data_IF_484478233883
#
_entry.id   IF_484478233883
#
_cell.length_a   1.000
_cell.length_b   1.000
_cell.length_c   1.000
_cell.angle_alpha   90.00
_cell.angle_beta   90.00
_cell.angle_gamma   90.00
#
_symmetry.space_group_name_H-M   'P 1'
#
loop_
_entity.id
_entity.type
_entity.pdbx_description
1 polymer ?
#
# COMPACT_ATOMS: atom_id res chain seq x y z
N UNK A 1 -19.99 14.68 16.69
CA UNK A 1 -18.65 14.58 17.05
C UNK A 1 -18.24 13.44 16.48
N UNK A 2 -19.01 12.21 16.60
CA UNK A 2 -18.16 10.89 16.06
C UNK A 2 -17.86 10.71 14.47
N UNK A 3 -18.66 11.53 13.82
CA UNK A 3 -18.94 11.45 12.06
C UNK A 3 -17.59 11.98 11.68
N UNK A 4 -17.12 13.10 12.45
CA UNK A 4 -15.56 14.06 12.04
C UNK A 4 -14.25 13.34 13.32
N UNK A 5 -14.49 12.78 14.00
CA UNK A 5 -13.50 12.34 14.48
C UNK A 5 -13.00 10.73 13.42
N UNK A 6 -13.48 9.98 12.99
CA UNK A 6 -13.58 9.22 11.88
C UNK A 6 -13.23 9.55 10.76
N UNK A 7 -13.65 10.52 10.79
CA UNK A 7 -13.42 11.35 9.35
C UNK A 7 -11.79 12.13 9.83
N UNK A 8 -11.46 12.51 10.71
CA UNK A 8 -10.13 13.01 10.97
C UNK A 8 -9.18 11.47 11.16
N UNK A 9 -10.06 10.41 11.23
CA UNK A 9 -8.66 9.30 11.48
C UNK A 9 -8.58 8.92 10.01
N UNK A 10 -9.26 8.93 8.96
CA UNK A 10 -8.97 8.33 8.26
C UNK A 10 -8.99 9.32 6.37
N UNK A 11 -9.51 10.81 6.89
CA UNK A 11 -9.15 11.16 5.93
C UNK A 11 -8.42 12.50 6.08
N UNK A 12 -7.78 12.36 7.85
CA UNK A 12 -6.63 13.16 7.81
C UNK A 12 -6.43 14.23 7.32
N UNK A 13 -6.86 15.05 8.10
CA UNK A 13 -6.43 16.76 7.56
C UNK A 13 -5.26 16.65 7.79
N UNK A 14 -4.57 17.57 6.86
CA UNK A 14 -3.15 18.71 7.01
C UNK A 14 -2.30 18.79 7.65
N UNK A 15 -3.07 18.85 9.19
CA UNK A 15 -2.15 18.93 10.17
C UNK A 15 -1.63 18.03 11.04
N UNK A 16 -0.35 18.29 11.47
CA UNK A 16 -0.02 16.14 12.01
C UNK A 16 -0.20 16.51 13.51
N UNK A 17 -0.40 17.86 14.43
CA UNK A 17 -1.25 17.24 15.73
C UNK A 17 -2.45 16.67 15.87
N UNK A 18 -3.29 17.24 14.80
CA UNK A 18 -4.58 16.28 14.59
C UNK A 18 -4.31 14.48 14.47
N UNK A 19 -3.66 14.63 13.25
CA UNK A 19 -3.01 12.86 13.43
C UNK A 19 -2.05 12.41 14.10
N UNK A 20 -1.32 13.01 15.12
CA UNK A 20 -0.84 12.77 16.39
C UNK A 20 -1.77 11.75 17.41
N UNK A 21 -2.72 12.97 17.29
CA UNK A 21 -3.71 12.57 18.51
C UNK A 21 -4.71 11.41 18.21
N UNK A 22 -5.09 11.60 17.22
CA UNK A 22 -5.86 10.50 16.28
C UNK A 22 -5.69 9.23 16.59
N UNK A 23 -4.07 8.62 15.69
CA UNK A 23 -3.07 8.13 15.84
C UNK A 23 -2.48 7.46 17.48
N UNK A 24 -2.86 8.28 18.57
CA UNK A 24 -2.71 7.54 19.60
C UNK A 24 -3.82 7.29 20.25
N UNK A 25 -4.83 7.76 20.30
CA UNK A 25 -6.23 7.70 20.86
C UNK A 25 -6.94 6.29 19.98
N UNK A 26 -6.16 5.81 18.53
CA UNK A 26 -6.58 4.88 18.03
C UNK A 26 -5.86 3.40 18.35
N UNK A 27 -4.69 4.04 19.00
CA UNK A 27 -3.72 3.01 19.51
C UNK A 27 -4.07 2.66 21.15
N UNK A 28 -5.01 3.45 21.65
CA UNK A 28 -5.45 3.31 23.46
C UNK A 28 -6.71 2.30 23.26
N UNK A 29 -6.55 1.46 24.62
CA UNK A 29 -7.70 0.58 24.64
C UNK A 29 -9.47 1.33 24.90
N UNK A 30 -8.97 3.00 25.29
CA UNK A 30 -10.78 3.51 25.34
C UNK A 30 -11.40 3.58 24.07
N UNK A 31 -10.72 3.39 22.92
CA UNK A 31 -10.78 3.22 21.47
C UNK A 31 -11.63 2.06 21.25
N UNK A 32 -11.39 1.67 21.53
CA UNK A 32 -12.54 -0.01 21.79
C UNK A 32 -13.53 -0.13 21.32
N UNK A 33 -14.39 1.21 22.49
CA UNK A 33 -15.56 0.99 22.06
C UNK A 33 -16.33 1.59 20.99
N UNK A 34 -15.42 2.35 19.95
CA UNK A 34 -15.52 2.94 18.85
C UNK A 34 -15.69 1.86 17.47
N UNK A 35 -15.14 0.75 17.60
CA UNK A 35 -15.03 -0.23 16.68
C UNK A 35 -16.06 -0.94 15.76
N UNK A 36 -17.52 -1.04 16.56
CA UNK A 36 -18.88 -1.09 15.89
C UNK A 36 -19.60 -0.14 15.02
N UNK A 37 -18.97 0.74 15.61
CA UNK A 37 -19.66 2.33 14.92
C UNK A 37 -18.75 2.21 13.65
N UNK A 38 -17.03 2.70 14.04
CA UNK A 38 -16.31 2.53 13.08
C UNK A 38 -17.03 1.63 11.73
N UNK A 39 -16.44 0.19 11.97
CA UNK A 39 -17.23 -0.69 11.18
C UNK A 39 -18.31 -0.43 10.45
N UNK A 40 -19.45 -0.32 11.01
CA UNK A 40 -21.26 -0.01 10.41
C UNK A 40 -20.51 0.98 9.72
N UNK A 41 -20.18 2.75 9.89
CA UNK A 41 -20.04 3.33 9.23
C UNK A 41 -19.07 3.56 7.69
N UNK A 42 -17.82 2.98 7.87
CA UNK A 42 -17.21 2.66 6.73
C UNK A 42 -17.47 1.50 5.76
N UNK A 43 -18.82 0.56 6.28
CA UNK A 43 -19.06 -0.83 5.73
C UNK A 43 -18.22 -1.66 5.79
N UNK A 44 -16.97 -1.75 6.34
CA UNK A 44 -16.28 -2.77 6.41
C UNK A 44 -16.88 -4.26 6.83
N UNK A 45 -16.59 -5.11 5.79
CA UNK A 45 -16.52 -6.17 5.70
C UNK A 45 -15.70 -7.40 6.82
N UNK A 46 -16.73 -6.95 8.07
CA UNK A 46 -16.14 -7.54 9.45
C UNK A 46 -16.12 -9.29 9.51
N UNK A 47 -17.15 -9.80 8.74
CA UNK A 47 -17.20 -11.30 8.46
C UNK A 47 -16.10 -12.01 7.85
N UNK A 48 -15.05 -11.53 7.26
CA UNK A 48 -13.72 -11.54 6.43
C UNK A 48 -12.60 -11.61 7.69
N UNK A 49 -12.69 -10.75 8.64
CA UNK A 49 -11.86 -10.70 9.60
C UNK A 49 -12.02 -12.12 10.26
N UNK A 50 -10.05 -12.01 10.74
CA UNK A 50 -9.54 -13.01 11.51
C UNK A 50 -10.52 -13.22 12.99
N UNK A 51 -10.46 -12.34 13.69
CA UNK A 51 -11.67 -12.69 14.87
C UNK A 51 -12.77 -11.50 14.91
N UNK A 52 -13.76 -11.85 15.88
CA UNK A 52 -14.96 -11.00 16.16
C UNK A 52 -14.73 -9.89 16.45
N UNK A 53 -15.46 -8.82 16.41
CA UNK A 53 -15.43 -7.37 16.67
C UNK A 53 -14.62 -7.01 18.13
N UNK A 54 -15.61 -7.91 19.08
CA UNK A 54 -14.90 -8.08 20.77
C UNK A 54 -13.70 -8.69 20.61
N UNK A 55 -13.12 -9.10 20.25
CA UNK A 55 -11.71 -9.50 20.64
C UNK A 55 -10.47 -8.77 20.56
N UNK A 56 -10.98 -7.03 19.40
CA UNK A 56 -9.64 -6.10 19.06
C UNK A 56 -9.85 -5.58 20.11
N UNK A 57 -8.64 -5.08 21.26
CA UNK A 57 -8.38 -4.38 21.99
C UNK A 57 -8.71 -2.65 21.53
N UNK A 58 -8.03 -2.28 20.29
CA UNK A 58 -7.76 -0.80 20.28
C UNK A 58 -8.41 -1.29 18.30
N UNK A 59 -8.78 0.53 18.63
CA UNK A 59 -9.29 0.63 17.03
C UNK A 59 -8.05 0.34 15.67
N UNK A 60 -7.17 0.57 16.16
CA UNK A 60 -6.02 0.20 15.77
C UNK A 60 -5.53 -1.22 15.11
N UNK A 61 -5.61 -2.21 16.41
CA UNK A 61 -6.18 -3.66 16.36
C UNK A 61 -7.08 -4.05 14.72
N UNK A 62 -8.08 -3.78 15.19
CA UNK A 62 -9.30 -3.72 13.89
C UNK A 62 -9.03 -3.78 12.80
N UNK A 63 -8.44 -1.47 12.62
CA UNK A 63 -8.17 -1.89 11.40
C UNK A 63 -6.79 -2.47 10.53
N UNK A 64 -5.81 -2.62 11.34
CA UNK A 64 -4.86 -3.37 11.18
C UNK A 64 -4.88 -4.78 10.87
N UNK A 65 -6.45 -5.76 11.41
CA UNK A 65 -7.04 -6.60 11.32
C UNK A 65 -6.16 -7.61 10.50
N UNK A 66 -5.42 -8.88 10.46
CA UNK A 66 -5.97 -10.03 9.51
C UNK A 66 -7.11 -10.39 9.33
N UNK A 67 -6.92 -10.98 7.73
CA UNK A 67 -8.46 -11.60 7.27
C UNK A 67 -8.12 -13.01 7.71
N UNK A 68 -9.62 -13.65 7.63
CA UNK A 68 -9.36 -15.58 7.56
C UNK A 68 -9.07 -16.34 6.61
N UNK A 69 -7.94 -17.65 7.07
CA UNK A 69 -7.94 -17.95 5.54
C UNK A 69 -8.64 -18.28 4.35
N UNK A 70 -7.62 -18.06 3.73
CA UNK A 70 -8.55 -18.35 2.11
C UNK A 70 -9.43 -17.08 1.89
N UNK A 71 -10.03 -15.86 2.57
CA UNK A 71 -10.57 -14.46 2.17
C UNK A 71 -9.92 -14.39 0.94
N UNK A 72 -8.35 -14.75 0.83
CA UNK A 72 -7.93 -13.79 -0.52
C UNK A 72 -7.21 -14.86 -0.97
N UNK A 73 -7.61 -15.68 -2.00
CA UNK A 73 -7.13 -16.49 -2.78
C UNK A 73 -6.10 -15.84 -3.72
N UNK A 74 -5.16 -16.54 -3.81
CA UNK A 74 -3.82 -15.79 -4.59
C UNK A 74 -3.95 -16.63 -5.67
N UNK A 75 -3.75 -15.68 -6.88
CA UNK A 75 -3.52 -16.26 -8.13
C UNK A 75 -2.81 -17.35 -8.47
N UNK A 76 -2.73 -18.22 -8.87
CA UNK A 76 -2.13 -19.45 -9.42
C UNK A 76 -1.21 -19.15 -10.92
N UNK A 77 0.55 -19.68 -10.68
CA UNK A 77 1.14 -19.04 -11.90
C UNK A 77 2.49 -18.62 -11.82
N UNK A 78 3.54 -19.33 -11.70
CA UNK A 78 4.87 -18.93 -11.62
C UNK A 78 5.19 -17.61 -11.82
N UNK A 79 4.55 -17.12 -13.59
CA UNK A 79 4.55 -16.00 -13.73
C UNK A 79 3.90 -14.82 -13.60
N UNK A 80 2.85 -14.77 -13.08
CA UNK A 80 1.82 -14.01 -12.89
C UNK A 80 2.45 -13.40 -11.26
N UNK A 81 2.25 -11.59 -12.15
CA UNK A 81 2.27 -11.00 -10.83
C UNK A 81 0.95 -10.58 -9.86
N UNK A 82 0.60 -10.54 -8.70
CA UNK A 82 -0.53 -10.26 -8.18
C UNK A 82 -0.15 -8.96 -7.45
N UNK A 83 -1.98 -8.40 -7.28
CA UNK A 83 -1.97 -7.10 -6.28
C UNK A 83 -1.56 -7.65 -5.08
N UNK A 84 -1.01 -6.61 -4.63
CA UNK A 84 0.04 -6.64 -2.60
C UNK A 84 -1.41 -6.44 -1.41
N UNK A 85 -2.49 -5.84 -2.15
CA UNK A 85 -3.21 -4.95 -1.38
C UNK A 85 -4.47 -5.47 -1.70
N UNK A 86 -5.61 -5.22 -1.22
CA UNK A 86 -7.08 -4.66 -1.47
C UNK A 86 -6.79 -2.69 -2.21
N UNK A 87 -7.06 -2.29 -3.12
CA UNK A 87 -6.98 -1.31 -3.47
C UNK A 87 -8.14 -0.55 -4.93
N UNK A 88 -7.96 0.93 -5.15
CA UNK A 88 -8.20 0.91 -6.23
C UNK A 88 -7.17 1.31 -6.74
N UNK A 89 -7.01 0.91 -8.57
CA UNK A 89 -5.90 1.86 -9.10
C UNK A 89 -6.12 3.04 -9.47
N UNK A 90 -5.59 3.84 -8.71
CA UNK A 90 -5.14 5.22 -9.05
C UNK A 90 -4.37 6.03 -9.89
N UNK A 91 -3.31 5.08 -10.59
CA UNK A 91 -2.06 5.40 -11.62
C UNK A 91 -2.29 4.03 -12.28
N UNK A 92 -1.69 3.77 -13.70
CA UNK A 92 -0.74 2.95 -14.11
C UNK A 92 0.10 3.08 -15.50
N UNK A 93 0.69 2.67 -15.79
CA UNK A 93 1.07 2.96 -16.71
C UNK A 93 2.74 2.12 -17.37
N UNK A 94 3.30 2.56 -18.65
CA UNK A 94 4.75 2.60 -18.75
C UNK A 94 5.38 3.61 -17.61
N UNK A 95 6.24 3.50 -17.54
CA UNK A 95 7.76 4.67 -17.10
C UNK A 95 8.30 4.83 -18.52
N UNK A 96 8.21 6.46 -18.35
CA UNK A 96 9.09 6.95 -19.80
C UNK A 96 10.14 7.82 -19.23
N UNK A 97 11.39 7.23 -19.72
CA UNK A 97 12.73 7.86 -19.36
C UNK A 97 12.60 8.09 -17.74
N UNK A 98 12.01 7.02 -16.53
CA UNK A 98 12.22 7.45 -15.29
C UNK A 98 10.74 8.43 -14.16
N UNK A 99 9.76 8.44 -15.46
CA UNK A 99 8.61 9.78 -15.09
C UNK A 99 7.65 8.74 -15.07
N UNK A 100 7.16 8.67 -14.31
CA UNK A 100 5.96 8.01 -14.09
C UNK A 100 4.88 9.34 -14.48
N UNK A 101 4.01 9.61 -15.69
CA UNK A 101 2.92 10.92 -15.96
C UNK A 101 2.06 10.62 -15.63
N UNK A 102 0.80 11.95 -15.07
CA UNK A 102 -0.09 12.05 -14.77
C UNK A 102 -0.81 11.17 -14.20
N UNK A 103 -0.45 10.49 -12.63
CA UNK A 103 -0.59 10.22 -11.64
C UNK A 103 -1.52 11.68 -10.91
N UNK A 104 -2.77 11.12 -11.09
CA UNK A 104 -3.89 11.98 -10.31
C UNK A 104 -3.06 13.54 -10.61
N UNK A 105 -2.93 13.98 -11.65
CA UNK A 105 -2.31 15.27 -12.64
C UNK A 105 -1.64 15.55 -12.48
N UNK A 106 -0.23 14.90 -11.65
CA UNK A 106 0.94 15.28 -11.56
C UNK A 106 1.81 14.04 -11.71
N UNK A 107 3.66 14.47 -12.03
CA UNK A 107 4.36 13.40 -12.54
C UNK A 107 5.22 13.41 -11.32
N UNK A 108 5.75 11.71 -11.45
CA UNK A 108 6.43 11.34 -10.74
C UNK A 108 8.09 10.57 -11.00
N UNK A 109 8.94 11.32 -10.75
CA UNK A 109 10.27 11.15 -10.95
C UNK A 109 10.73 9.63 -9.95
N UNK A 110 11.43 8.21 -10.85
CA UNK A 110 11.31 7.12 -10.27
C UNK A 110 12.21 7.49 -9.12
N UNK A 111 13.38 8.56 -9.47
CA UNK A 111 14.91 8.82 -8.61
C UNK A 111 14.24 9.34 -7.22
N UNK A 112 12.99 10.66 -7.55
CA UNK A 112 12.46 10.84 -6.14
C UNK A 112 11.64 9.97 -5.86
N UNK A 113 11.01 8.69 -6.19
CA UNK A 113 10.37 8.17 -5.45
C UNK A 113 11.05 6.77 -4.79
N UNK A 114 12.24 6.66 -4.88
CA UNK A 114 13.28 6.03 -4.74
C UNK A 114 14.46 6.52 -4.02
N UNK A 115 14.22 7.70 -3.69
CA UNK A 115 15.17 8.20 -3.17
C UNK A 115 16.53 8.22 -3.37
N UNK A 116 16.79 8.20 -4.64
CA UNK A 116 18.04 8.53 -5.39
C UNK A 116 18.88 7.39 -5.48
N UNK A 117 18.38 6.56 -5.08
CA UNK A 117 19.00 5.16 -4.86
C UNK A 117 19.75 4.34 -6.56
N UNK A 118 20.56 3.79 -6.73
CA UNK A 118 21.51 3.74 -8.00
C UNK A 118 20.15 2.75 -8.42
N UNK A 119 19.65 1.75 -8.08
CA UNK A 119 18.56 0.94 -8.25
C UNK A 119 17.45 1.59 -8.77
N UNK A 120 17.11 2.76 -8.70
CA UNK A 120 16.40 3.73 -10.03
C UNK A 120 16.40 3.09 -11.44
N UNK A 121 18.09 3.43 -11.84
CA UNK A 121 17.81 2.91 -13.39
C UNK A 121 17.06 1.59 -13.12
N UNK A 122 16.80 1.04 -13.23
CA UNK A 122 16.54 -0.36 -13.27
C UNK A 122 14.93 -0.20 -13.76
N UNK A 123 14.50 0.86 -13.33
CA UNK A 123 12.94 1.04 -13.34
C UNK A 123 12.61 2.40 -14.52
N UNK A 124 13.78 2.87 -15.30
CA UNK A 124 13.75 3.97 -15.71
C UNK A 124 12.39 4.00 -17.49
N UNK A 125 12.05 2.53 -17.62
CA UNK A 125 11.61 1.97 -18.77
C UNK A 125 10.39 1.40 -18.49
N UNK A 126 10.07 1.05 -17.43
CA UNK A 126 9.42 -0.23 -16.52
C UNK A 126 7.84 -0.06 -16.93
N UNK A 127 6.86 -0.55 -15.50
CA UNK A 127 6.13 -0.23 -15.31
C UNK A 127 5.40 0.07 -14.17
N UNK A 128 4.81 0.68 -13.70
CA UNK A 128 4.21 0.89 -12.16
C UNK A 128 2.57 1.08 -12.02
N UNK A 129 2.14 0.74 -11.10
CA UNK A 129 0.99 1.14 -10.42
C UNK A 129 1.24 1.64 -9.14
N UNK A 130 -0.14 2.59 -9.14
CA UNK A 130 -0.52 3.30 -7.96
C UNK A 130 -2.01 2.53 -7.15
N UNK A 131 -1.38 1.79 -6.30
CA UNK A 131 -2.57 1.56 -5.12
C UNK A 131 -2.89 1.96 -4.07
N UNK A 132 -4.34 2.79 -4.28
CA UNK A 132 -4.39 3.72 -2.99
C UNK A 132 -5.80 2.21 -2.49
N UNK A 133 -5.63 2.07 -1.06
CA UNK A 133 -6.14 1.34 -0.08
C UNK A 133 -6.89 2.87 0.84
N UNK A 134 -8.42 2.56 0.15
CA UNK A 134 -9.69 3.35 1.03
C UNK A 134 -9.65 2.60 2.72
N UNK A 135 -10.68 3.31 3.68
CA UNK A 135 -10.18 3.19 4.71
C UNK A 135 -11.32 2.21 4.92
N UNK A 136 -12.12 1.47 3.54
CA UNK A 136 -12.78 0.10 4.17
C UNK A 136 -11.66 -0.99 3.72
N UNK A 137 -10.67 -0.71 2.85
CA UNK A 137 -9.68 -2.23 2.46
C UNK A 137 -9.00 -2.74 3.62
N UNK A 138 -8.77 -3.91 3.21
CA UNK A 138 -7.65 -4.66 3.70
C UNK A 138 -6.25 -4.11 4.19
N UNK A 139 -5.53 -3.74 4.91
CA UNK A 139 -4.48 -2.89 4.98
C UNK A 139 -2.98 -3.61 5.56
N UNK A 140 -3.13 -4.89 4.89
CA UNK A 140 -2.02 -5.41 5.39
C UNK A 140 -1.52 -5.55 4.02
N UNK A 141 -0.47 -5.57 3.59
CA UNK A 141 1.29 -5.83 2.38
C UNK A 141 1.10 -6.92 2.32
N UNK A 142 1.06 -7.36 1.41
CA UNK A 142 1.57 -9.17 0.97
C UNK A 142 2.73 -8.75 -0.49
N UNK A 143 3.50 -9.54 -0.46
CA UNK A 143 4.46 -10.07 -1.62
C UNK A 143 3.44 -10.32 -3.18
N UNK A 144 3.75 -9.54 -4.28
CA UNK A 144 3.22 -9.59 -5.43
C UNK A 144 3.59 -10.73 -5.70
N UNK A 145 5.14 -11.04 -5.92
CA UNK A 145 5.45 -12.53 -6.45
C UNK A 145 6.17 -13.48 -5.74
N UNK A 146 6.95 -14.43 -5.59
CA UNK A 146 7.70 -15.13 -5.19
C UNK A 146 9.28 -14.47 -5.42
N UNK A 147 10.07 -14.40 -4.47
CA UNK A 147 11.40 -13.89 -4.58
C UNK A 147 12.10 -13.60 -3.46
N UNK A 148 13.98 -13.77 -3.67
CA UNK A 148 14.77 -13.14 -2.73
C UNK A 148 14.37 -11.69 -2.36
N UNK A 149 14.64 -11.21 -1.14
CA UNK A 149 14.31 -9.66 -0.54
C UNK A 149 15.91 -9.75 -0.69
N UNK A 150 15.71 -8.49 -1.76
CA UNK A 150 17.80 -7.72 -1.84
C UNK A 150 18.09 -6.75 -1.45
N UNK A 151 16.63 -6.00 -0.82
CA UNK A 151 16.75 -4.58 -0.16
C UNK A 151 15.95 -4.01 0.33
N UNK A 152 15.68 -3.62 1.97
CA UNK A 152 14.73 -2.71 2.35
C UNK A 152 15.18 -1.59 3.00
N UNK A 153 14.60 -0.62 2.18
CA UNK A 153 15.19 0.91 2.27
C UNK A 153 13.73 1.79 3.40
N UNK A 154 14.48 2.48 4.25
CA UNK A 154 13.31 3.40 4.71
C UNK A 154 13.87 4.86 4.90
N UNK A 155 13.07 5.31 3.63
CA UNK A 155 13.19 7.38 3.50
C UNK A 155 12.27 7.90 4.12
N UNK A 156 13.02 8.57 4.88
CA UNK A 156 12.37 9.57 5.42
C UNK A 156 11.74 10.63 4.87
N UNK A 157 10.60 11.39 5.44
CA UNK A 157 9.95 12.10 4.86
C UNK A 157 8.66 13.02 5.32
N UNK A 158 8.24 13.39 4.63
CA UNK A 158 6.40 13.93 5.44
C UNK A 158 5.63 12.91 5.57
N UNK A 159 4.81 13.31 5.52
CA UNK A 159 3.64 12.34 6.12
C UNK A 159 2.27 12.99 5.81
N UNK A 160 2.06 13.54 4.33
CA UNK A 160 1.05 14.12 3.66
C UNK A 160 0.10 13.32 3.54
N UNK A 161 -1.48 13.95 3.81
CA UNK A 161 -2.51 12.55 2.98
C UNK A 161 -2.43 12.24 1.69
N UNK A 162 -3.06 10.93 1.62
CA UNK A 162 -2.60 10.20 0.24
C UNK A 162 -3.97 9.98 -0.17
N UNK A 163 -4.90 10.67 0.11
CA UNK A 163 -6.42 10.55 -0.02
C UNK A 163 -6.58 11.45 -1.81
N UNK A 164 -7.66 11.42 -2.38
CA UNK A 164 -7.81 12.50 -3.58
C UNK A 164 -7.70 13.83 -3.33
N UNK A 165 -7.81 14.39 -2.67
CA UNK A 165 -7.60 15.45 -2.35
C UNK A 165 -6.16 15.93 -2.24
N UNK A 166 -5.12 15.38 -1.21
CA UNK A 166 -4.19 15.24 -1.61
C UNK A 166 -3.13 14.96 -2.66
N UNK A 167 -3.75 13.79 -3.11
CA UNK A 167 -2.86 13.27 -4.38
C UNK A 167 -3.07 14.37 -5.53
N UNK A 168 -4.25 15.42 -5.31
CA UNK A 168 -4.83 16.11 -6.70
C UNK A 168 -4.12 17.12 -6.34
N UNK A 169 -3.72 17.98 -5.26
CA UNK A 169 -3.68 19.59 -4.72
C UNK A 169 -2.09 19.41 -4.08
N UNK A 170 -1.83 19.07 -3.50
CA UNK A 170 -0.83 18.65 -2.58
C UNK A 170 0.55 18.11 -3.98
N UNK A 171 2.05 18.95 -3.79
CA UNK A 171 2.49 18.66 -5.13
C UNK A 171 3.43 17.39 -4.36
N UNK A 172 3.17 16.49 -5.28
CA UNK A 172 4.36 15.16 -5.56
C UNK A 172 4.33 14.52 -4.01
N UNK A 173 3.25 14.13 -3.38
CA UNK A 173 2.77 13.70 -2.54
C UNK A 173 3.58 12.15 -1.97
N UNK A 174 3.81 11.20 -3.24
CA UNK A 174 4.34 9.65 -2.93
C UNK A 174 5.72 10.05 -2.96
N UNK A 175 6.42 10.91 -3.85
CA UNK A 175 7.86 11.16 -3.29
C UNK A 175 8.07 11.79 -2.41
N UNK A 176 7.74 12.52 -1.67
CA UNK A 176 7.81 13.63 -0.33
C UNK A 176 7.57 12.93 0.54
N UNK A 177 6.55 11.94 0.98
CA UNK A 177 6.10 11.35 2.24
C UNK A 177 7.33 10.23 2.84
N UNK A 178 7.11 9.71 4.05
CA UNK A 178 7.87 8.57 4.65
C UNK A 178 7.26 7.08 3.58
N UNK A 179 8.61 6.46 3.19
CA UNK A 179 8.44 5.46 2.70
C UNK A 179 9.00 4.12 3.43
N UNK A 180 8.77 2.97 3.14
CA UNK A 180 9.47 1.95 3.13
C UNK A 180 9.42 1.18 1.89
N UNK A 181 10.79 0.83 1.43
CA UNK A 181 10.98 0.09 -0.20
C UNK A 181 11.44 -1.22 0.06
N UNK A 182 10.39 -2.31 -0.40
CA UNK A 182 10.89 -3.92 -0.48
C UNK A 182 11.34 -3.98 -2.06
N UNK A 183 12.75 -4.23 -2.42
CA UNK A 183 13.31 -5.03 -3.50
C UNK A 183 13.03 -6.24 -3.84
N UNK A 184 12.40 -7.01 -4.66
CA UNK A 184 12.55 -8.03 -4.57
C UNK A 184 12.43 -8.94 -6.11
N UNK A 185 13.85 -10.18 -5.94
CA UNK A 185 13.93 -10.60 -7.13
C UNK A 185 13.07 -11.57 -7.59
N UNK A 186 13.02 -11.73 -8.35
CA UNK A 186 12.32 -13.01 -9.75
C UNK A 186 13.22 -13.73 -10.30
N UNK A 187 12.53 -14.40 -11.23
CA UNK A 187 13.39 -14.95 -12.21
C UNK A 187 13.66 -13.83 -13.62
N UNK A 188 12.86 -13.59 -13.75
CA UNK A 188 12.97 -12.32 -14.93
C UNK A 188 13.27 -10.88 -14.43
N UNK A 189 13.70 -10.70 -13.13
CA UNK A 189 13.96 -9.38 -12.70
C UNK A 189 13.49 -8.91 -11.27
N UNK A 190 13.12 -7.71 -11.36
CA UNK A 190 12.87 -7.19 -10.06
C UNK A 190 11.58 -6.10 -9.91
N UNK A 191 10.97 -6.68 -8.34
CA UNK A 191 10.36 -5.74 -7.95
C UNK A 191 10.10 -4.78 -6.81
N UNK A 192 9.91 -3.72 -7.05
CA UNK A 192 9.80 -2.63 -5.79
C UNK A 192 8.07 -2.15 -5.05
N UNK A 193 7.97 -3.34 -3.94
CA UNK A 193 6.88 -2.67 -3.07
C UNK A 193 7.33 -0.87 -2.50
N UNK A 194 6.81 -0.40 -2.62
CA UNK A 194 6.90 1.32 -2.55
C UNK A 194 5.85 1.74 -1.40
N UNK A 195 5.72 1.21 0.16
CA UNK A 195 5.10 1.72 1.02
C UNK A 195 5.12 2.87 1.05
N UNK A 196 3.95 4.01 1.08
CA UNK A 196 3.93 5.45 1.12
C UNK A 196 2.74 5.55 2.03
N UNK A 197 3.52 6.10 3.35
CA UNK A 197 2.86 6.14 4.90
C UNK A 197 2.38 7.61 4.57
N UNK A 198 0.89 7.52 4.98
CA UNK A 198 0.29 9.01 5.34
C UNK A 198 0.27 9.36 6.69
N UNK A 199 -0.15 10.73 6.80
CA UNK A 199 -0.59 11.40 8.33
C UNK A 199 0.13 10.37 9.34
N UNK A 200 0.79 10.33 10.26
CA UNK A 200 1.41 9.52 11.62
C UNK A 200 2.83 9.39 11.09
N UNK A 201 3.37 9.27 12.32
CA UNK A 201 5.11 9.07 12.74
C UNK A 201 5.30 7.14 13.21
N UNK A 202 3.90 6.76 12.47
CA UNK A 202 3.73 4.97 12.84
C UNK A 202 3.06 4.44 12.16
N UNK A 203 2.92 4.75 10.66
CA UNK A 203 1.60 4.52 9.44
C UNK A 203 1.82 3.33 8.63
N UNK A 204 3.48 3.15 9.07
CA UNK A 204 3.83 1.81 8.13
C UNK A 204 4.42 0.68 9.02
N UNK A 205 4.51 -0.09 9.01
CA UNK A 205 5.23 -1.08 10.09
C UNK A 205 5.66 -2.71 9.09
N UNK A 206 6.75 -3.06 8.59
CA UNK A 206 7.03 -4.58 8.56
C UNK A 206 6.51 -5.49 9.37
N UNK A 207 6.12 -6.55 8.89
CA UNK A 207 5.98 -7.44 9.70
C UNK A 207 6.90 -8.26 10.25
N UNK A 208 7.08 -8.72 10.97
CA UNK A 208 8.28 -9.50 12.05
C UNK A 208 7.90 -10.88 12.50
N UNK A 209 8.89 -11.89 12.34
CA UNK A 209 10.22 -11.42 11.61
C UNK A 209 10.05 -11.46 10.13
N UNK A 210 10.83 -10.79 9.93
CA UNK A 210 11.44 -10.10 8.57
C UNK A 210 11.98 -11.48 7.49
N UNK A 211 11.36 -12.06 6.80
CA UNK A 211 11.72 -12.97 5.85
C UNK A 211 13.37 -12.72 4.23
N UNK A 212 14.10 -13.32 4.14
CA UNK A 212 15.39 -12.93 2.66
C UNK A 212 14.23 -13.63 1.79
N UNK A 213 13.83 -14.65 1.85
CA UNK A 213 13.23 -15.32 0.86
C UNK A 213 11.50 -15.25 0.65
N UNK A 214 10.71 -14.99 0.04
CA UNK A 214 9.60 -14.69 -0.63
C UNK A 214 8.73 -15.44 -0.84
N UNK A 215 7.42 -16.00 -0.13
CA UNK A 215 6.15 -16.83 -1.40
C UNK A 215 5.44 -15.47 -1.73
N UNK A 216 4.83 -15.93 -3.63
CA UNK A 216 4.11 -15.03 -3.38
C UNK A 216 2.37 -15.22 -2.68
N UNK A 217 2.30 -13.76 -2.08
CA UNK A 217 1.17 -13.59 -0.77
C UNK A 217 1.87 -13.45 0.10
N UNK A 218 2.89 -14.00 0.59
CA UNK A 218 3.64 -13.55 2.05
C UNK A 218 3.42 -12.09 2.63
N UNK A 219 3.33 -12.34 3.70
CA UNK A 219 2.90 -10.88 4.54
C UNK A 219 4.39 -10.08 4.73
N UNK A 220 4.37 -8.85 4.01
CA UNK A 220 5.73 -7.76 3.87
C UNK A 220 5.37 -6.94 5.51
N UNK A 221 3.86 -6.52 5.57
CA UNK A 221 3.67 -4.68 6.03
C UNK A 221 2.72 -4.75 6.28
N UNK A 222 2.16 -3.35 6.99
CA UNK A 222 0.78 -3.18 7.21
C UNK A 222 0.50 -1.67 7.53
N UNK A 223 -0.27 -1.47 6.85
CA UNK A 223 -0.63 0.38 7.60
C UNK A 223 -1.10 0.54 8.88
N UNK A 224 -1.02 1.51 9.39
CA UNK A 224 -1.87 1.94 11.25
C UNK A 224 -3.05 2.49 10.30
N UNK A 225 -3.15 3.22 9.57
CA UNK A 225 -4.08 4.57 9.10
C UNK A 225 -3.56 5.20 7.54
N UNK A 226 -4.45 4.99 6.60
CA UNK A 226 -4.39 5.59 5.48
C UNK A 226 -3.50 5.44 4.57
N UNK A 227 -2.76 4.81 3.23
CA UNK A 227 -1.84 4.32 2.48
C UNK A 227 -1.93 4.13 1.41
N UNK A 228 -0.90 4.04 0.46
CA UNK A 228 -0.59 3.65 -0.68
C UNK A 228 0.59 3.37 -1.39
N UNK A 229 0.05 1.94 -1.85
CA UNK A 229 1.61 1.38 -2.40
C UNK A 229 1.51 2.17 -3.83
N UNK A 230 3.14 2.16 -4.00
CA UNK A 230 3.20 2.03 -5.59
C UNK A 230 4.16 0.94 -5.85
N UNK A 231 3.88 0.47 -6.72
CA UNK A 231 4.35 -0.87 -7.23
C UNK A 231 5.05 -0.40 -8.45
N UNK A 232 6.51 -0.90 -8.59
CA UNK A 232 7.34 -0.31 -9.73
C UNK A 232 7.92 -2.07 -10.15
N UNK A 233 7.78 -2.25 -11.57
CA UNK A 233 8.37 -3.40 -12.50
C UNK A 233 9.83 -3.06 -12.84
N UNK A 234 10.56 -3.81 -13.21
CA UNK A 234 11.83 -3.79 -14.25
C UNK A 234 11.80 -3.66 -15.43
N UNK A 235 12.40 -2.78 -16.01
CA UNK A 235 12.35 -2.93 -17.73
C UNK A 235 12.51 -3.86 -18.21
N UNK A 236 11.57 -4.00 -19.43
CA UNK A 236 10.71 -4.99 -20.05
C UNK A 236 10.75 -6.52 -19.47
N UNK A 237 10.37 -6.34 -17.83
CA UNK A 237 10.12 -7.18 -17.38
C UNK A 237 8.48 -8.33 -16.81
N UNK A 238 7.81 -6.75 -17.54
CA UNK A 238 6.37 -7.09 -17.16
C UNK A 238 5.24 -6.68 -18.26
N UNK A 239 4.02 -7.28 -18.49
CA UNK A 239 3.45 -7.02 -19.05
C UNK A 239 1.86 -7.13 -18.96
N UNK A 240 1.56 -5.80 -18.38
CA UNK A 240 -0.14 -5.61 -17.83
C UNK A 240 -0.97 -6.36 -18.62
N UNK A 241 -2.20 -6.76 -17.79
CA UNK A 241 -3.40 -7.20 -17.78
C UNK A 241 -4.03 -5.85 -18.24
N UNK A 242 -4.50 -6.72 -19.88
CA UNK A 242 -5.18 -5.49 -20.45
C UNK A 242 -6.78 -5.16 -19.98
N UNK A 243 -7.12 -6.19 -18.77
CA UNK A 243 -8.32 -5.97 -18.25
C UNK A 243 -8.26 -4.78 -17.11
N UNK A 244 -6.85 -4.11 -16.38
CA UNK A 244 -7.21 -4.05 -15.26
C UNK A 244 -6.18 -3.28 -15.38
N UNK A 245 -6.92 -1.62 -15.21
CA UNK A 245 -6.41 -0.53 -15.73
C UNK A 245 -6.97 0.44 -14.47
N UNK A 246 -6.37 1.75 -14.72
CA UNK A 246 -7.08 2.88 -13.81
C UNK A 246 -8.26 3.14 -12.92
N UNK A 247 -9.05 2.93 -12.14
CA UNK A 247 -10.14 2.98 -12.06
C UNK A 247 -10.61 1.99 -11.18
N UNK A 248 -9.94 0.59 -11.26
CA UNK A 248 -10.64 -0.89 -10.95
C UNK A 248 -10.08 -0.96 -9.69
N UNK A 249 -11.02 -1.33 -9.28
CA UNK A 249 -10.83 -2.10 -7.77
C UNK A 249 -10.34 -3.86 -8.02
N UNK A 250 -9.06 -3.64 -7.36
CA UNK A 250 -8.67 -5.55 -6.95
C UNK A 250 -8.49 -5.44 -5.70
N UNK A 251 -8.14 -6.91 -5.86
CA UNK A 251 -8.20 -7.61 -4.23
C UNK A 251 -6.44 -8.13 -3.53
N UNK A 252 -6.11 -8.44 -3.10
CA UNK A 252 -4.81 -8.68 -2.35
C UNK A 252 -4.72 -10.23 -3.37
N UNK A 253 -4.00 -10.54 -4.07
CA UNK A 253 -3.66 -11.87 -4.55
C UNK A 253 -4.31 -12.20 -6.36
N UNK A 254 -5.20 -10.64 -6.67
CA UNK A 254 -5.72 -10.82 -7.94
C UNK A 254 -4.54 -10.69 -9.20
N UNK A 255 -4.70 -11.53 -9.97
CA UNK A 255 -3.48 -11.17 -10.98
C UNK A 255 -3.76 -9.58 -11.55
N UNK A 256 -2.49 -9.38 -11.73
CA UNK A 256 -2.24 -7.76 -12.34
C UNK A 256 -1.85 -8.20 -13.67
N UNK A 257 -1.12 -9.07 -13.80
CA UNK A 257 0.08 -8.89 -15.28
C UNK A 257 0.76 -10.21 -15.41
N UNK A 258 1.67 -10.71 -16.21
CA UNK A 258 2.56 -11.68 -16.17
C UNK A 258 4.01 -10.88 -16.12
N UNK A 259 4.74 -11.53 -15.46
CA UNK A 259 6.44 -11.38 -15.88
C UNK A 259 7.27 -11.85 -16.91
N UNK A 260 7.82 -11.49 -17.89
CA UNK A 260 8.92 -11.88 -18.64
C UNK A 260 9.74 -13.15 -18.35
N UNK A 261 10.11 -14.21 -19.32
CA UNK A 261 10.81 -14.78 -18.84
C UNK A 261 12.37 -14.40 -19.35
N UNK A 262 13.70 -14.83 -18.56
CA UNK A 262 14.47 -14.80 -19.40
C UNK A 262 14.94 -15.66 -20.30
#
# INVERSE_FOLDING_TARGET
MTKWLFKAMTELYSRKWISRITGTFAQSSASRVFIPRFAKLYGIAVHEAEKELGQYRTLNEFFTRRLKPGSRAIHHGDRSLVSPVDALITGAGSINQGTMLSVKGQDYTIEELLGRTPRAASYMNGYYYVLYLSPTDYHRIHSPIEGDVLEREHLKGKVYPVNDFGLTVMTRVLSRNERLVTYIKHGGGEVAVVKVGAMNVSSIRYVEPQRNRLDKGDELAYFEFGSTVVLLMEDGTYSPDGAIGVGAKVRMGQRLGDLAKK
#
